data_IF_875560226667
#
_entry.id   IF_875560226667
#
_cell.length_a   1.000
_cell.length_b   1.000
_cell.length_c   1.000
_cell.angle_alpha   90.00
_cell.angle_beta   90.00
_cell.angle_gamma   90.00
#
_symmetry.space_group_name_H-M   'P 1'
#
loop_
_entity.id
_entity.type
_entity.pdbx_description
1 polymer ?
#
# COMPACT_ATOMS: atom_id res chain seq x y z
N UNK A 1 16.32 8.47 0.80
CA UNK A 1 16.94 7.40 0.60
C UNK A 1 17.79 6.87 0.04
N UNK A 2 18.69 7.21 -1.26
CA UNK A 2 19.87 7.14 -1.76
C UNK A 2 20.89 7.78 -0.65
N UNK A 3 21.21 8.54 0.15
CA UNK A 3 21.88 9.00 0.90
C UNK A 3 21.49 7.68 2.11
N UNK A 4 20.72 7.33 2.53
CA UNK A 4 20.79 6.11 3.65
C UNK A 4 21.32 4.60 2.78
N UNK A 5 21.05 4.86 1.69
CA UNK A 5 21.88 3.32 0.89
C UNK A 5 23.47 3.82 1.13
N UNK A 6 24.12 5.02 0.66
CA UNK A 6 25.46 4.95 0.15
C UNK A 6 25.90 5.30 1.53
N UNK A 7 25.55 6.06 2.61
CA UNK A 7 26.28 5.81 4.00
C UNK A 7 26.29 4.44 4.57
N UNK A 8 25.25 3.29 4.80
CA UNK A 8 24.95 2.52 5.29
C UNK A 8 25.76 1.60 4.13
N UNK A 9 25.93 1.42 2.69
CA UNK A 9 27.10 1.05 1.83
C UNK A 9 28.52 1.42 2.29
N UNK A 10 28.59 2.69 2.48
CA UNK A 10 30.64 2.85 3.07
C UNK A 10 30.80 2.57 4.33
N UNK A 11 29.94 2.50 5.27
CA UNK A 11 30.07 2.12 6.80
C UNK A 11 29.89 0.53 6.66
N UNK A 12 29.91 -0.41 5.91
CA UNK A 12 30.38 -1.90 5.50
C UNK A 12 31.56 -1.90 5.13
N UNK A 13 32.33 -0.91 4.75
CA UNK A 13 33.63 -1.34 3.98
C UNK A 13 34.65 -1.65 5.50
N UNK A 14 34.39 -1.12 6.31
CA UNK A 14 35.51 -1.18 7.47
C UNK A 14 35.78 -2.71 8.56
N UNK A 15 34.81 -4.01 7.81
CA UNK A 15 34.82 -5.47 8.48
C UNK A 15 34.78 -6.17 7.12
N UNK A 16 36.11 -6.22 6.81
CA UNK A 16 36.84 -7.16 6.13
C UNK A 16 35.76 -8.05 5.02
N UNK A 17 36.43 -7.40 3.88
CA UNK A 17 36.69 -7.96 2.44
C UNK A 17 35.80 -7.69 1.58
N UNK A 18 36.31 -7.25 0.24
CA UNK A 18 36.12 -6.77 -1.08
C UNK A 18 34.32 -6.32 -1.47
N UNK A 19 34.25 -5.23 -1.14
CA UNK A 19 32.89 -4.56 -1.62
C UNK A 19 31.71 -4.71 -1.06
N UNK A 20 31.08 -4.02 0.09
CA UNK A 20 29.94 -4.20 0.12
C UNK A 20 28.96 -3.24 -0.25
N UNK A 21 29.33 -2.31 -1.78
CA UNK A 21 28.79 -1.95 -2.84
C UNK A 21 28.28 -2.93 -3.50
N UNK A 22 29.18 -3.94 -3.60
CA UNK A 22 28.87 -5.40 -4.50
C UNK A 22 27.54 -6.26 -4.07
N UNK A 23 27.64 -6.46 -2.69
CA UNK A 23 26.86 -6.97 -1.92
C UNK A 23 25.26 -6.56 -1.87
N UNK A 24 25.49 -5.12 -1.70
CA UNK A 24 24.07 -4.36 -1.86
C UNK A 24 23.44 -4.57 -3.66
N UNK A 25 24.94 -4.14 -4.36
CA UNK A 25 24.00 -4.35 -6.04
C UNK A 25 23.16 -6.09 -5.99
N UNK A 26 24.18 -6.65 -5.93
CA UNK A 26 23.58 -8.72 -5.88
C UNK A 26 22.48 -8.18 -4.79
N UNK A 27 21.96 -7.99 -4.06
CA UNK A 27 20.76 -7.55 -3.52
C UNK A 27 19.72 -7.00 -3.88
N UNK A 28 20.38 -5.82 -4.58
CA UNK A 28 18.82 -4.63 -5.00
C UNK A 28 18.80 -5.61 -6.12
N UNK A 29 19.93 -6.38 -7.09
CA UNK A 29 19.66 -6.85 -8.42
C UNK A 29 18.55 -8.25 -8.36
N UNK A 30 18.45 -9.13 -7.58
CA UNK A 30 18.02 -10.12 -6.87
C UNK A 30 16.46 -9.69 -6.58
N UNK A 31 16.43 -8.56 -5.80
CA UNK A 31 14.88 -7.71 -5.26
C UNK A 31 14.22 -7.51 -6.65
N UNK A 32 15.35 -6.66 -7.80
CA UNK A 32 14.20 -6.60 -8.90
C UNK A 32 14.32 -7.13 -9.45
N UNK A 33 14.36 -8.38 -9.77
CA UNK A 33 14.37 -9.53 -10.65
C UNK A 33 13.19 -9.99 -9.81
N UNK A 34 13.10 -10.37 -8.51
CA UNK A 34 11.60 -10.92 -7.60
C UNK A 34 10.66 -9.86 -7.93
N UNK A 35 10.39 -8.74 -7.96
CA UNK A 35 9.58 -7.94 -7.63
C UNK A 35 8.93 -8.03 -9.79
N UNK A 36 10.13 -8.03 -10.50
CA UNK A 36 9.75 -8.25 -11.98
C UNK A 36 9.36 -9.03 -12.07
N UNK A 37 9.52 -10.59 -11.89
CA UNK A 37 8.56 -12.15 -11.85
C UNK A 37 7.58 -11.68 -11.09
N UNK A 38 7.26 -11.30 -9.91
CA UNK A 38 6.13 -10.85 -9.15
C UNK A 38 5.15 -10.10 -9.57
N UNK A 39 5.59 -8.97 -10.53
CA UNK A 39 4.75 -8.32 -11.23
C UNK A 39 4.18 -8.66 -12.38
N UNK A 40 4.93 -9.25 -13.31
CA UNK A 40 4.54 -10.18 -14.42
C UNK A 40 3.59 -11.18 -14.10
N UNK A 41 3.87 -12.07 -12.92
CA UNK A 41 2.68 -13.02 -13.00
C UNK A 41 1.51 -12.31 -12.06
N UNK A 42 1.08 -11.52 -11.71
CA UNK A 42 0.68 -10.40 -11.31
C UNK A 42 -0.70 -9.94 -12.27
N UNK A 43 0.09 -9.65 -13.36
CA UNK A 43 -0.30 -8.39 -14.35
C UNK A 43 -1.38 -9.09 -15.01
N UNK A 44 -1.56 -10.35 -15.16
CA UNK A 44 -2.14 -11.33 -15.87
C UNK A 44 -3.90 -10.92 -14.59
N UNK A 45 -3.90 -11.50 -13.61
CA UNK A 45 -4.99 -10.78 -13.04
C UNK A 45 -5.47 -9.53 -12.94
N UNK A 46 -4.84 -8.86 -13.05
CA UNK A 46 -5.20 -7.18 -13.01
C UNK A 46 -6.25 -6.99 -14.18
N UNK A 47 -5.81 -7.46 -15.00
CA UNK A 47 -7.10 -6.94 -16.04
C UNK A 47 -7.94 -7.87 -16.20
N UNK A 48 -8.36 -8.18 -15.21
CA UNK A 48 -10.22 -8.70 -14.79
C UNK A 48 -10.51 -7.75 -13.91
N UNK A 49 -9.91 -6.87 -13.38
CA UNK A 49 -10.11 -6.20 -11.92
C UNK A 49 -11.10 -4.85 -12.76
N UNK A 50 -12.56 -4.68 -12.55
CA UNK A 50 -13.19 -3.50 -12.91
C UNK A 50 -11.98 -2.13 -11.94
N UNK A 51 -12.45 -1.14 -13.08
CA UNK A 51 -11.34 0.14 -12.76
C UNK A 51 -11.64 0.56 -12.01
N UNK A 52 -13.33 0.86 -11.28
CA UNK A 52 -13.63 1.12 -10.05
C UNK A 52 -13.21 1.17 -9.25
N UNK A 53 -12.71 -0.68 -8.90
CA UNK A 53 -12.48 -1.13 -7.26
C UNK A 53 -11.03 -0.64 -7.38
N UNK A 54 -10.16 -1.00 -8.44
CA UNK A 54 -9.05 -0.65 -8.61
C UNK A 54 -8.83 0.77 -8.11
N UNK A 55 -9.52 1.83 -8.25
CA UNK A 55 -9.47 2.89 -7.79
C UNK A 55 -9.42 2.96 -6.43
N UNK A 56 -10.75 2.75 -6.06
CA UNK A 56 -11.28 2.25 -4.69
C UNK A 56 -10.14 2.27 -3.54
N UNK A 57 -9.47 1.02 -4.27
CA UNK A 57 -8.09 0.37 -3.36
C UNK A 57 -7.52 1.39 -3.38
N UNK A 58 -7.00 1.70 -4.56
CA UNK A 58 -5.78 2.66 -4.62
C UNK A 58 -6.16 3.94 -3.87
N UNK A 59 -6.66 4.19 -3.60
CA UNK A 59 -7.22 5.30 -2.72
C UNK A 59 -7.11 5.44 -1.23
N UNK A 60 -7.95 4.22 -0.86
CA UNK A 60 -8.03 3.92 0.15
C UNK A 60 -6.68 3.34 1.01
N UNK A 61 -5.20 3.07 0.20
CA UNK A 61 -4.22 2.54 0.34
C UNK A 61 -3.43 3.88 0.15
N UNK A 62 -3.36 5.24 -0.34
CA UNK A 62 -2.62 6.47 -0.65
C UNK A 62 -3.39 6.95 1.04
N UNK A 63 -4.53 6.92 1.22
CA UNK A 63 -5.15 8.28 2.09
C UNK A 63 -4.21 7.41 3.73
N UNK A 64 -4.49 6.06 3.58
CA UNK A 64 -3.95 4.96 4.97
C UNK A 64 -2.28 5.21 5.06
N UNK A 65 -1.73 5.11 3.78
CA UNK A 65 0.14 5.49 4.48
C UNK A 65 0.36 7.02 4.47
N UNK A 66 -0.36 8.02 3.27
CA UNK A 66 -0.40 9.45 3.57
C UNK A 66 -0.53 9.96 5.09
N UNK A 67 -1.83 9.27 5.75
CA UNK A 67 -2.43 9.88 7.10
C UNK A 67 -1.08 9.40 8.01
N UNK A 68 -1.05 7.93 8.21
CA UNK A 68 -0.03 7.22 8.67
C UNK A 68 1.84 8.32 8.81
N UNK A 69 1.99 8.66 7.93
CA UNK A 69 3.24 9.02 7.61
C UNK A 69 3.42 10.33 7.72
N UNK A 70 2.01 10.84 7.71
CA UNK A 70 1.81 12.83 8.04
C UNK A 70 1.84 12.57 9.50
N UNK A 71 1.41 11.75 10.01
CA UNK A 71 1.51 11.69 11.84
C UNK A 71 2.91 11.94 12.37
N UNK A 72 3.41 10.76 11.92
CA UNK A 72 4.76 10.32 12.24
C UNK A 72 5.90 11.45 12.03
N UNK A 73 5.49 12.02 10.79
CA UNK A 73 5.96 13.39 10.42
C UNK A 73 6.16 14.85 11.48
N UNK A 74 4.89 14.33 11.82
CA UNK A 74 4.44 15.19 12.90
C UNK A 74 4.91 14.95 14.24
N UNK A 75 5.40 14.27 14.34
CA UNK A 75 6.04 13.46 15.96
C UNK A 75 5.28 12.91 16.42
N UNK A 76 4.08 12.45 16.20
CA UNK A 76 2.99 11.90 16.98
C UNK A 76 3.53 10.29 16.75
N UNK A 77 3.55 9.70 17.85
CA UNK A 77 4.42 8.30 18.26
C UNK A 77 2.64 7.48 18.13
N UNK A 78 2.70 6.77 16.94
CA UNK A 78 1.65 5.78 16.93
C UNK A 78 1.48 4.85 18.24
N UNK A 79 0.90 4.47 18.88
CA UNK A 79 0.84 3.48 20.20
C UNK A 79 0.84 2.16 19.78
N UNK A 80 0.79 1.69 18.17
CA UNK A 80 1.54 0.42 18.29
C UNK A 80 2.30 0.32 17.10
N UNK A 81 3.31 1.43 16.87
CA UNK A 81 3.94 1.81 15.69
C UNK A 81 4.09 1.63 13.84
N UNK A 82 4.26 0.41 13.85
CA UNK A 82 3.97 -0.17 12.20
C UNK A 82 2.87 -0.42 12.00
N UNK A 83 1.91 -1.35 13.38
CA UNK A 83 0.82 -1.90 13.23
C UNK A 83 -0.35 -1.35 12.75
N UNK A 84 -0.18 0.31 13.16
CA UNK A 84 -1.54 0.88 13.14
C UNK A 84 -1.42 1.58 11.54
N UNK A 85 -0.69 1.01 10.81
CA UNK A 85 -1.16 1.35 9.43
C UNK A 85 -2.10 0.22 9.43
N UNK A 86 -2.02 -0.99 9.56
CA UNK A 86 -3.03 -2.28 9.53
C UNK A 86 -4.09 -1.85 9.78
N UNK A 87 -3.97 -1.44 10.74
CA UNK A 87 -5.05 -0.50 11.66
C UNK A 87 -5.96 0.65 10.90
N UNK A 88 -5.54 1.46 10.48
CA UNK A 88 -6.02 2.93 9.26
C UNK A 88 -6.28 2.04 8.05
N UNK A 89 -5.71 0.73 7.92
CA UNK A 89 -6.64 0.48 6.44
C UNK A 89 -7.51 -0.38 6.61
N UNK A 90 -7.93 -0.94 7.83
CA UNK A 90 -8.72 -1.83 8.08
C UNK A 90 -10.09 -0.77 8.36
N UNK A 91 -9.84 0.25 8.91
CA UNK A 91 -10.75 1.29 9.27
C UNK A 91 -11.42 1.81 8.58
N UNK A 92 -10.45 2.71 7.13
CA UNK A 92 -11.11 3.42 6.20
C UNK A 92 -11.92 2.16 5.37
N UNK A 93 -11.59 1.11 5.26
CA UNK A 93 -12.15 -0.02 4.65
C UNK A 93 -13.40 -0.69 4.92
N UNK A 94 -13.13 -0.21 6.29
CA UNK A 94 -15.06 -0.63 6.84
C UNK A 94 -15.86 0.36 7.11
N UNK A 95 -15.56 1.44 7.35
CA UNK A 95 -15.97 2.72 6.72
C UNK A 95 -16.77 3.05 5.64
N UNK A 96 -16.21 2.63 4.63
CA UNK A 96 -15.83 2.66 3.58
C UNK A 96 -16.90 1.40 2.55
N UNK A 97 -16.64 0.33 3.00
CA UNK A 97 -17.69 -0.51 2.84
C UNK A 97 -19.41 -0.16 3.61
N UNK A 98 -19.07 0.21 4.95
CA UNK A 98 -20.63 0.60 5.64
C UNK A 98 -21.25 1.64 4.70
N UNK A 99 -20.46 2.80 4.02
CA UNK A 99 -21.08 3.52 3.45
C UNK A 99 -22.22 3.14 1.83
N UNK A 100 -21.28 2.01 1.11
CA UNK A 100 -21.33 1.60 -0.05
C UNK A 100 -22.72 0.55 0.38
N UNK A 101 -22.54 -0.27 1.15
CA UNK A 101 -23.90 -1.07 1.58
C UNK A 101 -25.17 -0.21 1.88
N UNK A 102 -24.79 0.77 2.53
CA UNK A 102 -25.96 1.85 3.35
C UNK A 102 -26.23 2.75 1.76
N UNK A 103 -25.47 3.31 0.98
CA UNK A 103 -25.73 3.44 -0.64
C UNK A 103 -26.67 2.65 -1.36
N UNK A 104 -26.34 1.34 -1.24
CA UNK A 104 -26.77 0.26 -1.91
C UNK A 104 -28.39 -0.42 -1.77
N UNK A 105 -28.71 -0.45 -0.53
CA UNK A 105 -29.96 -0.33 0.80
C UNK A 105 -30.92 0.75 0.41
N UNK A 106 -30.37 1.63 0.38
CA UNK A 106 -31.25 3.14 0.01
C UNK A 106 -31.28 2.71 -1.47
N UNK A 107 -30.82 2.54 -2.78
CA UNK A 107 -30.83 2.33 -3.99
C UNK A 107 -32.01 1.61 -4.33
N UNK A 108 -31.80 0.56 -3.66
CA UNK A 108 -33.10 -0.60 -3.71
C UNK A 108 -34.42 -0.23 -3.57
N UNK A 109 -34.22 0.72 -2.51
CA UNK A 109 -36.17 0.95 -1.58
C UNK A 109 -36.47 2.22 -3.08
N UNK A 110 -35.78 2.75 -3.95
CA UNK A 110 -36.58 3.50 -5.18
C UNK A 110 -36.70 3.36 -5.79
N UNK A 111 -35.79 1.70 -6.57
CA UNK A 111 -36.65 1.24 -7.64
C UNK A 111 -37.68 0.75 -7.22
N UNK A 112 -38.03 0.29 -6.48
CA UNK A 112 -39.88 -0.11 -6.12
C UNK A 112 -40.23 0.38 -5.46
N UNK A 113 -39.81 2.11 -5.51
CA UNK A 113 -41.12 3.16 -5.33
C UNK A 113 -41.81 2.99 -7.24
N UNK A 114 -41.04 3.59 -8.17
CA UNK A 114 -41.15 3.56 -9.44
C UNK A 114 -41.44 2.66 -10.55
N UNK A 115 -41.54 1.38 -10.33
CA UNK A 115 -42.23 0.02 -10.86
C UNK A 115 -43.71 0.29 -10.04
N UNK A 116 -44.04 1.18 -8.99
CA UNK A 116 -45.29 1.07 -8.59
C UNK A 116 -46.35 1.93 -9.03
N UNK A 117 -45.66 3.26 -9.80
CA UNK A 117 -46.43 4.11 -10.49
C UNK A 117 -47.00 3.92 -12.06
#
# INVERSE_FOLDING_TARGET
MAFIVITFGSSATTQGGMGGIASATIGATCAGLLVIIAGALIKAPLTRVPENTLKFIVGIMLTTFGTFWAAEGFGFSWPLSDTFIIILAALYLLASLLIILWLKSIRQRQLATTSAS
#
